data_IF_876768929396
#
_entry.id   IF_876768929396
#
_cell.length_a   1.000
_cell.length_b   1.000
_cell.length_c   1.000
_cell.angle_alpha   90.00
_cell.angle_beta   90.00
_cell.angle_gamma   90.00
#
_symmetry.space_group_name_H-M   'P 1'
#
loop_
_entity.id
_entity.type
_entity.pdbx_description
1 polymer ?
#
# COMPACT_ATOMS: atom_id res chain seq x y z
N UNK A 1 9.90 15.01 -20.29
CA UNK A 1 10.80 15.58 -19.62
C UNK A 1 10.38 15.81 -18.38
N UNK A 2 10.68 15.28 -17.08
CA UNK A 2 10.37 15.42 -15.90
C UNK A 2 10.88 16.93 -15.59
N UNK A 3 10.30 17.31 -14.13
CA UNK A 3 10.94 18.21 -13.37
C UNK A 3 12.36 17.68 -12.80
N UNK A 4 12.72 18.58 -11.55
CA UNK A 4 14.42 18.54 -11.18
C UNK A 4 14.03 17.30 -10.51
N UNK A 5 13.11 17.31 -9.48
CA UNK A 5 12.64 16.46 -8.88
C UNK A 5 11.83 15.27 -8.57
N UNK A 6 12.10 15.45 -10.37
CA UNK A 6 11.06 13.54 -11.12
C UNK A 6 9.76 13.62 -11.12
N UNK A 7 9.00 14.97 -10.93
CA UNK A 7 7.75 15.08 -11.40
C UNK A 7 7.20 15.91 -12.46
N UNK A 8 6.08 15.90 -12.90
CA UNK A 8 5.88 16.66 -13.89
C UNK A 8 4.27 18.50 -13.43
N UNK A 9 4.55 19.39 -14.03
CA UNK A 9 3.92 20.14 -13.65
C UNK A 9 2.48 19.89 -14.26
N UNK A 10 1.61 20.03 -13.11
CA UNK A 10 -0.51 20.18 -13.07
C UNK A 10 -0.51 21.72 -13.53
N UNK A 11 -1.47 22.11 -14.80
CA UNK A 11 -1.36 23.50 -14.30
C UNK A 11 -2.97 23.66 -14.57
N UNK A 12 -3.31 24.42 -13.82
CA UNK A 12 -4.77 24.81 -13.77
C UNK A 12 -5.68 26.47 -13.50
N UNK A 13 -4.18 26.99 -13.75
CA UNK A 13 -4.42 28.48 -13.53
C UNK A 13 -4.71 29.38 -14.14
N UNK A 14 -5.66 28.60 -15.86
CA UNK A 14 -6.87 28.89 -16.69
C UNK A 14 -7.95 28.82 -16.37
N UNK A 15 -7.93 28.71 -15.13
CA UNK A 15 -9.46 28.76 -14.21
C UNK A 15 -9.84 29.85 -13.25
N UNK A 16 -10.53 30.43 -13.22
CA UNK A 16 -10.82 31.17 -12.51
C UNK A 16 -10.15 31.04 -10.70
N UNK A 17 -10.12 32.15 -9.16
CA UNK A 17 -9.53 31.61 -8.13
C UNK A 17 -10.70 30.91 -7.59
N UNK A 18 -11.62 31.55 -7.63
CA UNK A 18 -13.27 31.19 -6.89
C UNK A 18 -13.48 29.34 -7.57
N UNK A 19 -13.62 29.58 -8.80
CA UNK A 19 -13.71 28.42 -9.36
C UNK A 19 -12.72 27.14 -8.48
N UNK A 20 -11.72 26.93 -8.50
CA UNK A 20 -10.87 26.27 -8.34
C UNK A 20 -11.20 26.44 -6.57
N UNK A 21 -11.39 27.20 -5.82
CA UNK A 21 -11.61 27.31 -4.27
C UNK A 21 -12.96 26.35 -4.31
N UNK A 22 -13.97 26.59 -5.50
CA UNK A 22 -15.03 25.94 -5.11
C UNK A 22 -14.87 24.42 -5.15
N UNK A 23 -13.86 23.65 -6.42
CA UNK A 23 -14.41 23.09 -6.72
C UNK A 23 -12.88 21.75 -5.71
N UNK A 24 -12.12 22.38 -5.77
CA UNK A 24 -10.68 21.65 -5.08
C UNK A 24 -10.66 22.56 -4.12
N UNK A 25 -11.02 22.62 -2.61
CA UNK A 25 -11.11 22.72 -1.71
C UNK A 25 -10.11 22.88 -0.57
N UNK A 26 -9.65 21.34 -0.51
CA UNK A 26 -8.87 20.82 0.34
C UNK A 26 -7.27 21.04 -0.17
N UNK A 27 -7.11 20.77 -1.94
CA UNK A 27 -6.00 20.52 -2.79
C UNK A 27 -5.34 22.04 -2.54
N UNK A 28 -6.10 23.25 -3.00
CA UNK A 28 -6.06 24.62 -3.17
C UNK A 28 -5.18 25.06 -1.67
N UNK A 29 -6.15 24.49 -0.25
CA UNK A 29 -5.26 24.98 0.96
C UNK A 29 -3.77 24.12 1.12
N UNK A 30 -4.21 22.94 0.64
CA UNK A 30 -3.05 22.14 1.03
C UNK A 30 -1.46 22.97 0.25
N UNK A 31 -1.67 23.49 -0.87
CA UNK A 31 -0.49 23.56 -1.88
C UNK A 31 -0.07 25.35 -1.09
N UNK A 32 -1.20 25.89 -0.83
CA UNK A 32 -1.18 27.49 -0.17
C UNK A 32 -0.14 27.54 1.24
N UNK A 33 -0.75 26.28 1.92
CA UNK A 33 -0.02 25.99 3.70
C UNK A 33 1.21 25.17 3.49
N UNK A 34 1.28 24.02 2.96
CA UNK A 34 2.31 23.29 2.92
C UNK A 34 3.40 23.75 1.68
N UNK A 35 3.33 24.60 0.77
CA UNK A 35 4.35 25.16 -0.10
C UNK A 35 4.39 26.81 -0.89
N UNK A 36 3.58 27.44 0.33
CA UNK A 36 2.73 28.69 0.10
C UNK A 36 2.76 28.83 -1.54
N UNK A 37 1.90 28.26 -1.86
CA UNK A 37 2.27 28.18 -3.91
C UNK A 37 0.23 28.48 -4.01
N UNK A 38 -0.06 29.10 -4.52
CA UNK A 38 -1.31 30.07 -5.11
C UNK A 38 -1.51 28.78 -6.45
N UNK A 39 -2.24 27.99 -6.36
CA UNK A 39 -2.52 27.25 -7.91
C UNK A 39 -2.99 27.67 -8.42
N UNK A 40 -3.88 28.95 -8.28
CA UNK A 40 -4.39 29.60 -9.54
C UNK A 40 -4.06 30.67 -10.01
N UNK A 41 -2.52 30.67 -10.30
CA UNK A 41 -1.48 31.28 -9.92
C UNK A 41 -0.73 30.63 -10.51
N UNK A 42 -0.11 29.68 -10.54
CA UNK A 42 1.18 29.36 -10.26
C UNK A 42 1.16 27.51 -10.66
N UNK A 43 1.96 26.66 -12.04
CA UNK A 43 1.35 25.40 -12.11
C UNK A 43 1.93 24.49 -10.70
N UNK A 44 1.31 23.41 -10.57
CA UNK A 44 1.49 22.04 -9.16
C UNK A 44 2.66 21.76 -9.72
N UNK A 45 3.74 21.06 -8.83
CA UNK A 45 4.76 19.93 -9.28
C UNK A 45 4.17 18.87 -8.81
N UNK A 46 3.65 18.12 -9.26
CA UNK A 46 2.96 16.39 -9.13
C UNK A 46 3.83 15.26 -9.51
N UNK A 47 3.91 14.36 -8.90
CA UNK A 47 4.18 12.92 -9.27
C UNK A 47 3.27 11.97 -8.91
N UNK A 48 3.25 10.92 -9.72
CA UNK A 48 2.70 9.62 -9.02
C UNK A 48 3.30 9.04 -8.08
N UNK A 49 2.15 8.20 -7.16
CA UNK A 49 2.15 7.41 -5.83
C UNK A 49 1.79 6.80 -5.96
N UNK A 50 2.37 5.34 -5.19
CA UNK A 50 1.76 4.14 -5.04
C UNK A 50 0.50 4.42 -4.56
N UNK A 51 -0.92 4.08 -4.78
CA UNK A 51 -2.20 4.33 -3.77
C UNK A 51 -3.18 2.88 -4.14
N UNK A 52 -2.92 1.98 -4.63
CA UNK A 52 -4.00 1.00 -4.29
C UNK A 52 -3.28 -0.10 -4.97
N UNK A 53 -2.97 -1.32 -4.12
CA UNK A 53 -2.12 -2.56 -4.86
C UNK A 53 -3.33 -3.59 -5.22
N UNK A 54 -3.38 -4.09 -6.68
CA UNK A 54 -4.02 -4.90 -7.70
C UNK A 54 -3.77 -5.97 -7.02
N UNK A 55 -4.19 -7.41 -7.15
CA UNK A 55 -3.88 -8.65 -6.91
C UNK A 55 -4.40 -8.68 -4.56
N UNK A 56 -3.81 -10.18 -4.39
CA UNK A 56 -3.88 -10.18 -2.92
C UNK A 56 -4.20 -11.98 -2.86
N UNK A 57 -4.71 -12.12 -1.53
CA UNK A 57 -5.56 -13.06 -1.49
C UNK A 57 -6.95 -13.57 -1.98
N UNK A 58 -6.30 -15.01 -2.77
CA UNK A 58 -7.68 -15.63 -3.31
C UNK A 58 -8.29 -16.18 -2.62
N UNK A 59 -9.71 -15.43 -2.69
CA UNK A 59 -11.08 -15.83 -2.27
C UNK A 59 -11.82 -16.50 -2.91
N UNK A 60 -12.96 -16.92 -2.48
CA UNK A 60 -14.21 -17.76 -2.66
C UNK A 60 -15.15 -16.78 -3.04
N UNK A 61 -15.66 -16.45 -4.49
CA UNK A 61 -16.22 -15.51 -4.62
C UNK A 61 -17.74 -15.47 -3.88
N UNK A 62 -18.30 -16.54 -3.47
CA UNK A 62 -19.08 -16.48 -2.97
C UNK A 62 -19.52 -16.06 -1.24
N UNK A 63 -18.50 -16.80 -0.19
CA UNK A 63 -18.31 -16.22 0.88
C UNK A 63 -17.15 -15.58 1.24
N UNK A 64 -16.27 -15.02 0.28
CA UNK A 64 -14.72 -14.90 0.71
C UNK A 64 -13.89 -15.23 1.97
N UNK A 65 -14.05 -16.79 1.87
CA UNK A 65 -13.27 -17.55 2.43
C UNK A 65 -11.99 -17.85 1.53
N UNK A 66 -11.19 -18.20 2.21
CA UNK A 66 -9.80 -18.28 2.21
C UNK A 66 -9.61 -19.60 1.71
N UNK A 67 -8.16 -20.59 1.14
CA UNK A 67 -7.69 -21.50 1.51
C UNK A 67 -7.33 -22.37 2.69
N UNK A 68 -7.10 -21.21 3.49
CA UNK A 68 -7.26 -21.28 5.17
C UNK A 68 -8.69 -20.86 5.74
N UNK A 69 -8.90 -22.39 6.54
CA UNK A 69 -9.91 -22.71 7.29
C UNK A 69 -10.37 -21.61 8.46
N UNK A 70 -11.20 -21.17 8.31
CA UNK A 70 -11.85 -19.95 9.64
C UNK A 70 -11.07 -18.25 9.08
N UNK A 71 -10.51 -18.42 7.64
CA UNK A 71 -9.67 -17.17 7.45
C UNK A 71 -10.74 -16.73 6.27
N UNK A 72 -11.04 -15.20 6.61
CA UNK A 72 -11.90 -15.11 5.20
C UNK A 72 -11.27 -13.31 4.71
N UNK A 73 -11.07 -13.21 3.76
CA UNK A 73 -10.58 -11.60 3.31
C UNK A 73 -11.37 -10.69 2.21
N UNK A 74 -11.47 -9.29 2.59
CA UNK A 74 -12.51 -8.73 1.47
C UNK A 74 -11.87 -7.17 1.43
N UNK A 75 -12.07 -6.18 0.31
CA UNK A 75 -11.56 -5.47 0.44
C UNK A 75 -9.65 -5.61 -0.61
N UNK A 76 -8.97 -4.14 -0.41
CA UNK A 76 -7.73 -4.15 -1.65
C UNK A 76 -7.59 -5.02 -0.91
N UNK A 77 -7.07 -6.23 0.07
CA UNK A 77 -6.10 -7.29 0.34
C UNK A 77 -6.75 -8.49 -0.27
N UNK A 78 -7.73 -8.77 -0.92
CA UNK A 78 -8.59 -9.40 -1.57
C UNK A 78 -8.30 -9.63 -3.01
N UNK A 79 -7.54 -10.71 -3.71
CA UNK A 79 -7.48 -10.68 -5.26
C UNK A 79 -8.34 -10.68 -5.95
N UNK A 80 -8.68 -10.83 -7.23
CA UNK A 80 -9.53 -10.59 -8.17
C UNK A 80 -10.42 -9.96 -8.76
N UNK A 81 -11.19 -9.38 -7.58
CA UNK A 81 -12.65 -8.10 -8.08
C UNK A 81 -11.77 -7.36 -9.38
N UNK A 82 -10.47 -6.44 -9.06
CA UNK A 82 -10.44 -5.38 -10.39
C UNK A 82 -9.47 -5.74 -11.35
N UNK A 83 -9.37 -7.02 -11.35
CA UNK A 83 -8.68 -7.72 -12.48
C UNK A 83 -6.98 -6.65 -12.60
N UNK A 84 -6.51 -6.44 -13.09
CA UNK A 84 -5.17 -5.71 -13.43
C UNK A 84 -5.15 -4.11 -13.43
N UNK A 85 -6.36 -3.79 -13.13
CA UNK A 85 -6.26 -1.97 -12.55
C UNK A 85 -8.11 -1.29 -11.98
N UNK A 86 -8.30 -1.19 -11.12
CA UNK A 86 -9.42 -0.91 -10.40
C UNK A 86 -9.78 0.69 -10.93
N UNK A 87 -11.15 0.50 -11.55
CA UNK A 87 -11.66 1.81 -11.50
C UNK A 87 -11.91 2.74 -10.87
N UNK A 88 -11.58 4.14 -10.66
CA UNK A 88 -12.17 4.99 -9.39
C UNK A 88 -13.40 4.72 -8.89
N UNK A 89 -13.19 5.31 -7.30
CA UNK A 89 -14.69 4.97 -6.80
C UNK A 89 -14.52 3.43 -6.30
N UNK A 90 -14.64 2.64 -7.11
CA UNK A 90 -14.88 0.80 -6.83
C UNK A 90 -14.31 0.33 -5.38
N UNK A 91 -12.95 1.30 -4.75
CA UNK A 91 -12.79 0.46 -3.30
C UNK A 91 -13.90 0.69 -2.35
N UNK A 92 -13.94 1.79 -2.58
CA UNK A 92 -15.02 2.34 -1.37
C UNK A 92 -16.68 1.11 -1.70
N UNK A 93 -16.90 0.83 -3.16
CA UNK A 93 -17.98 0.11 -3.19
C UNK A 93 -17.91 -1.35 -2.19
N UNK A 94 -16.56 -1.49 -3.05
CA UNK A 94 -15.85 -2.87 -2.56
C UNK A 94 -16.13 -3.15 -0.96
N UNK A 95 -15.46 -2.34 -0.10
CA UNK A 95 -14.82 -2.63 1.33
C UNK A 95 -16.26 -2.46 2.10
N UNK A 96 -17.44 -1.89 1.47
CA UNK A 96 -18.50 -1.89 1.79
C UNK A 96 -19.43 -3.38 1.91
N UNK A 97 -19.35 -3.69 0.34
CA UNK A 97 -20.26 -5.04 -0.37
C UNK A 97 -19.44 -6.38 0.14
N UNK A 98 -18.31 -6.25 0.18
CA UNK A 98 -17.17 -7.45 0.14
C UNK A 98 -17.08 -8.11 1.93
N UNK A 99 -16.53 -6.43 2.03
CA UNK A 99 -16.82 -6.52 3.48
C UNK A 99 -17.86 -7.08 4.61
N UNK A 100 -18.93 -6.47 4.12
CA UNK A 100 -19.95 -7.35 4.76
C UNK A 100 -20.46 -8.36 4.51
N UNK A 101 -20.15 -8.96 3.10
CA UNK A 101 -20.42 -10.84 2.83
C UNK A 101 -19.19 -11.69 3.46
N UNK A 102 -18.02 -11.32 3.77
CA UNK A 102 -17.25 -11.61 4.21
C UNK A 102 -17.62 -11.96 6.24
N UNK A 103 -17.96 -10.71 6.82
CA UNK A 103 -18.63 -10.74 7.93
C UNK A 103 -19.92 -11.89 8.27
N UNK A 104 -20.43 -11.61 7.20
CA UNK A 104 -21.72 -12.88 7.67
C UNK A 104 -21.51 -14.09 7.34
N UNK A 105 -20.50 -14.00 6.88
CA UNK A 105 -19.78 -15.74 6.31
C UNK A 105 -18.95 -16.13 7.50
N UNK A 106 -18.42 -14.88 7.59
CA UNK A 106 -17.16 -15.54 9.10
C UNK A 106 -17.78 -15.40 10.58
N UNK A 107 -19.30 -14.99 10.49
CA UNK A 107 -20.17 -15.03 11.82
C UNK A 107 -21.25 -16.42 11.82
N UNK A 108 -21.24 -17.09 10.33
CA UNK A 108 -21.90 -18.10 10.60
C UNK A 108 -21.29 -19.21 10.58
N UNK A 109 -19.38 -19.08 9.92
CA UNK A 109 -18.87 -20.24 10.43
C UNK A 109 -18.72 -20.12 12.04
N UNK A 110 -17.73 -19.36 12.41
CA UNK A 110 -17.85 -19.22 14.11
C UNK A 110 -18.65 -19.95 14.81
N UNK A 111 -20.25 -19.41 14.55
CA UNK A 111 -21.37 -20.44 15.03
C UNK A 111 -21.01 -21.90 15.20
N UNK A 112 -20.36 -22.11 14.32
CA UNK A 112 -20.64 -23.84 14.06
C UNK A 112 -19.08 -24.15 14.48
N UNK A 113 -18.26 -23.65 15.31
CA UNK A 113 -16.92 -23.93 15.67
C UNK A 113 -17.38 -24.22 17.06
N UNK A 114 -16.85 -25.38 17.57
CA UNK A 114 -16.67 -25.75 19.07
C UNK A 114 -15.58 -25.04 19.74
N UNK A 115 -15.17 -25.30 20.98
CA UNK A 115 -14.20 -24.28 21.33
C UNK A 115 -12.88 -24.63 20.56
N UNK A 116 -12.30 -23.35 19.74
CA UNK A 116 -11.06 -23.35 19.43
C UNK A 116 -10.27 -23.63 20.21
N UNK A 117 -8.65 -24.66 20.09
CA UNK A 117 -8.06 -24.36 21.23
C UNK A 117 -6.48 -23.80 20.33
N UNK A 118 -6.09 -22.77 21.21
CA UNK A 118 -5.24 -22.44 20.37
C UNK A 118 -3.57 -22.96 21.11
N UNK A 119 -2.92 -23.25 19.90
CA UNK A 119 -1.39 -24.34 19.74
C UNK A 119 -0.76 -23.26 20.78
N UNK A 120 0.06 -23.52 21.64
CA UNK A 120 0.91 -23.25 22.39
C UNK A 120 1.95 -23.23 21.83
N UNK A 121 2.50 -24.26 20.54
CA UNK A 121 3.43 -23.87 20.05
C UNK A 121 3.68 -23.51 18.83
N UNK A 122 1.99 -22.91 18.16
CA UNK A 122 2.14 -21.80 17.24
C UNK A 122 2.10 -20.83 17.64
N UNK A 123 1.92 -20.43 19.16
CA UNK A 123 2.25 -18.86 20.30
C UNK A 123 3.82 -19.08 19.91
N UNK A 124 4.67 -20.16 20.54
CA UNK A 124 5.68 -20.17 20.40
C UNK A 124 6.75 -19.83 19.35
N UNK A 125 6.15 -20.41 17.97
CA UNK A 125 6.69 -20.08 16.60
C UNK A 125 6.63 -18.54 16.24
N UNK A 126 5.38 -18.00 16.66
CA UNK A 126 5.28 -16.35 16.36
C UNK A 126 6.53 -15.78 17.27
N UNK A 127 6.23 -15.95 18.82
CA UNK A 127 7.40 -15.23 19.58
C UNK A 127 8.61 -15.38 19.16
N UNK A 128 9.33 -17.01 19.19
CA UNK A 128 9.98 -16.64 18.68
C UNK A 128 10.68 -15.82 16.88
N UNK A 129 9.68 -15.89 16.43
CA UNK A 129 9.94 -15.18 14.66
C UNK A 129 9.72 -13.57 15.51
N UNK A 130 9.15 -13.21 16.13
CA UNK A 130 9.51 -11.42 16.74
C UNK A 130 10.48 -11.26 17.36
N UNK A 131 11.33 -12.28 18.03
CA UNK A 131 12.32 -12.00 19.00
C UNK A 131 13.39 -12.31 18.24
N UNK A 132 13.58 -12.69 16.75
CA UNK A 132 14.79 -12.28 15.72
C UNK A 132 15.01 -11.26 15.55
N UNK A 133 14.08 -10.20 15.43
CA UNK A 133 14.37 -8.80 14.72
C UNK A 133 14.77 -7.93 16.14
N UNK A 134 14.42 -8.26 17.28
CA UNK A 134 14.18 -7.49 18.48
C UNK A 134 15.41 -7.93 19.38
N UNK A 135 16.72 -7.41 18.34
CA UNK A 135 18.30 -7.34 19.19
C UNK A 135 18.78 -6.13 18.77
N UNK A 136 19.91 -5.61 19.07
CA UNK A 136 20.98 -4.66 19.14
C UNK A 136 21.36 -4.98 17.35
N UNK A 137 21.28 -4.22 16.58
CA UNK A 137 22.13 -4.55 15.37
C UNK A 137 23.12 -3.49 14.80
N UNK A 138 23.78 -3.12 13.90
CA UNK A 138 24.29 -2.69 12.76
C UNK A 138 23.66 -1.67 12.22
N UNK A 139 22.70 -2.18 11.52
CA UNK A 139 21.60 -1.35 10.23
C UNK A 139 20.68 -0.35 11.45
N UNK A 140 20.37 0.30 10.71
CA UNK A 140 19.32 1.50 10.97
C UNK A 140 17.80 0.89 9.97
N UNK A 141 16.80 1.14 10.79
CA UNK A 141 15.70 0.53 9.72
C UNK A 141 15.26 1.92 9.28
N UNK A 142 15.23 3.22 9.45
CA UNK A 142 15.45 4.23 8.75
C UNK A 142 16.05 4.80 6.96
N UNK A 143 17.10 4.16 7.31
CA UNK A 143 18.24 4.56 6.02
C UNK A 143 17.22 3.37 5.43
N UNK A 144 17.29 1.88 5.84
CA UNK A 144 16.75 0.80 5.00
C UNK A 144 15.69 0.95 4.27
N UNK A 145 14.67 1.86 4.83
CA UNK A 145 13.32 1.81 4.65
C UNK A 145 13.60 3.19 2.95
N UNK A 146 14.37 4.20 3.39
CA UNK A 146 15.21 5.09 2.21
C UNK A 146 15.30 4.88 1.31
N UNK A 147 16.45 3.71 1.43
CA UNK A 147 17.16 2.74 0.34
C UNK A 147 15.95 2.42 -0.65
N UNK A 148 15.02 1.38 0.39
CA UNK A 148 13.90 0.59 -0.56
C UNK A 148 13.12 1.03 -1.22
N UNK A 149 12.50 2.70 -0.90
CA UNK A 149 11.83 3.40 -1.31
C UNK A 149 12.30 4.13 -2.61
N UNK A 150 13.81 4.05 -2.76
CA UNK A 150 14.50 5.02 -3.57
C UNK A 150 14.29 3.78 -4.72
N UNK A 151 15.23 2.81 -4.72
CA UNK A 151 14.86 1.32 -5.57
C UNK A 151 13.90 1.59 -6.00
N UNK A 152 12.56 1.22 -5.15
CA UNK A 152 11.29 1.03 -5.63
C UNK A 152 11.02 2.46 -6.78
N UNK A 153 11.00 3.35 -6.49
CA UNK A 153 10.95 4.48 -7.40
C UNK A 153 11.65 4.34 -8.73
N UNK A 154 13.16 4.11 -8.40
CA UNK A 154 13.86 4.06 -9.87
C UNK A 154 13.90 3.04 -10.66
N UNK A 155 13.40 1.74 -10.27
CA UNK A 155 13.41 0.97 -10.87
C UNK A 155 11.89 -0.37 -11.11
N UNK A 156 11.17 0.21 -9.94
CA UNK A 156 9.62 0.18 -10.15
C UNK A 156 8.52 1.20 -10.35
N UNK A 157 9.05 1.98 -11.01
CA UNK A 157 8.41 3.04 -11.23
C UNK A 157 7.08 2.85 -12.04
N UNK A 158 6.90 4.49 -12.90
CA UNK A 158 5.60 3.90 -13.49
C UNK A 158 6.41 3.08 -14.99
N UNK A 159 7.16 3.80 -15.26
CA UNK A 159 7.77 3.09 -16.31
C UNK A 159 8.71 1.70 -16.31
N UNK A 160 8.29 0.80 -16.55
CA UNK A 160 8.77 -0.47 -16.18
C UNK A 160 9.61 -1.28 -17.10
N UNK A 161 10.77 -1.89 -17.14
CA UNK A 161 11.11 -3.23 -18.40
C UNK A 161 12.02 -3.98 -17.75
N UNK A 162 11.88 -5.61 -18.17
CA UNK A 162 12.57 -6.39 -17.61
C UNK A 162 14.32 -6.10 -16.95
N UNK A 163 14.31 -5.57 -17.23
CA UNK A 163 15.90 -5.44 -17.01
C UNK A 163 16.08 -4.10 -16.06
N UNK A 164 15.09 -3.13 -15.72
CA UNK A 164 15.06 -2.35 -14.64
C UNK A 164 14.31 -2.97 -13.70
N UNK A 165 13.50 -3.85 -13.51
CA UNK A 165 12.75 -4.98 -12.63
C UNK A 165 13.73 -5.99 -12.17
N UNK A 166 14.75 -6.54 -12.62
CA UNK A 166 15.66 -7.65 -12.09
C UNK A 166 16.91 -6.83 -11.55
N UNK A 167 17.34 -5.73 -12.11
CA UNK A 167 18.15 -4.88 -11.33
C UNK A 167 18.01 -3.98 -9.73
N UNK A 168 16.23 -4.18 -9.84
CA UNK A 168 15.84 -3.98 -8.67
C UNK A 168 15.81 -5.13 -7.66
N UNK A 169 15.17 -5.81 -8.42
CA UNK A 169 15.09 -6.95 -7.74
C UNK A 169 16.33 -7.70 -7.08
N UNK A 170 17.47 -7.69 -7.64
CA UNK A 170 18.61 -7.71 -7.06
C UNK A 170 19.13 -6.90 -5.70
N UNK A 171 19.13 -5.26 -5.69
CA UNK A 171 18.88 -4.26 -4.78
C UNK A 171 18.19 -4.93 -3.55
N UNK A 172 17.16 -5.32 -4.08
CA UNK A 172 15.92 -5.21 -2.71
C UNK A 172 16.42 -7.10 -2.20
N UNK A 173 17.12 -7.52 -2.59
CA UNK A 173 18.04 -9.01 -2.13
C UNK A 173 19.09 -8.53 -1.33
N UNK A 174 19.25 -7.25 -1.31
CA UNK A 174 20.57 -6.97 -1.09
C UNK A 174 20.46 -6.36 0.28
N UNK A 175 19.37 -5.49 0.42
CA UNK A 175 18.42 -5.03 1.76
C UNK A 175 18.42 -6.45 2.29
N UNK A 176 17.33 -7.17 2.00
CA UNK A 176 17.12 -8.16 2.63
C UNK A 176 17.76 -8.87 3.59
N UNK A 177 19.08 -9.10 2.96
CA UNK A 177 20.69 -9.54 3.71
C UNK A 177 20.98 -8.94 4.82
N UNK A 178 20.84 -7.37 5.09
CA UNK A 178 21.10 -6.38 6.34
C UNK A 178 20.15 -6.49 7.07
N UNK A 179 18.53 -7.39 6.54
CA UNK A 179 17.56 -7.51 7.37
C UNK A 179 18.04 -8.52 9.09
N UNK A 180 18.89 -8.73 8.65
CA UNK A 180 19.59 -10.12 9.92
C UNK A 180 20.38 -9.11 10.69
N UNK A 181 21.07 -7.76 10.61
CA UNK A 181 21.67 -6.95 11.29
C UNK A 181 20.67 -5.76 11.64
N UNK A 182 19.41 -5.74 11.79
CA UNK A 182 19.17 -4.04 11.93
C UNK A 182 18.85 -4.33 13.45
N UNK A 183 19.11 -2.86 13.74
CA UNK A 183 18.59 -2.69 15.25
C UNK A 183 17.28 -2.15 15.65
N UNK A 184 16.61 -2.99 16.57
CA UNK A 184 15.33 -2.78 16.26
C UNK A 184 15.03 -2.66 18.30
N UNK A 185 14.92 -1.33 19.00
CA UNK A 185 15.23 -0.99 20.29
C UNK A 185 13.48 -0.52 20.50
#
# INVERSE_FOLDING_TARGET
RGTKNGGVFLDISHKSKEFIIEKLPSIYRQFLEAQMLDISKSPMEVAPTAHYSMGGILVNPEDLSTSVEGLFAAGEVAGGLHGANRLGGNSLAEIIIFGRRAGIAASKYSKNIDQQMRSNKAIAIAHENINKFIKNGNELVRPLQNELRLIMWKYCGVIKNETLLLEGLSKIESIKTKLSDVDVR
#
